data_IF_290673668000
#
_entry.id   IF_290673668000
#
_cell.length_a   1.000
_cell.length_b   1.000
_cell.length_c   1.000
_cell.angle_alpha   90.00
_cell.angle_beta   90.00
_cell.angle_gamma   90.00
#
_symmetry.space_group_name_H-M   'P 1'
#
loop_
_entity.id
_entity.type
_entity.pdbx_description
1 polymer ?
#
# COMPACT_ATOMS: atom_id res chain seq x y z
N UNK A 1 21.79 -11.19 1.85
CA UNK A 1 22.88 -12.37 2.82
C UNK A 1 22.42 -13.95 2.64
N UNK A 2 23.42 -14.27 2.51
CA UNK A 2 23.27 -15.89 1.89
C UNK A 2 22.11 -17.04 2.83
N UNK A 3 21.54 -16.32 3.97
CA UNK A 3 21.10 -17.05 4.84
C UNK A 3 19.85 -16.89 4.46
N UNK A 4 19.00 -16.25 3.56
CA UNK A 4 17.36 -16.01 3.59
C UNK A 4 17.04 -17.23 2.81
N UNK A 5 15.80 -17.62 3.52
CA UNK A 5 14.92 -18.89 2.95
C UNK A 5 13.82 -18.43 3.08
N UNK A 6 13.21 -17.78 1.66
CA UNK A 6 11.75 -17.33 1.50
C UNK A 6 11.15 -18.81 1.28
N UNK A 7 11.20 -19.79 0.94
CA UNK A 7 10.55 -21.11 0.99
C UNK A 7 9.76 -21.09 2.66
N UNK A 8 10.80 -21.36 3.92
CA UNK A 8 10.58 -21.00 4.84
C UNK A 8 9.33 -20.34 5.37
N UNK A 9 9.45 -19.23 5.14
CA UNK A 9 8.50 -17.81 5.64
C UNK A 9 7.54 -18.35 4.67
N UNK A 10 7.42 -18.49 3.73
CA UNK A 10 5.67 -18.58 2.69
C UNK A 10 4.94 -20.10 3.84
N UNK A 11 5.87 -21.48 3.57
CA UNK A 11 5.50 -22.08 5.16
C UNK A 11 4.59 -21.59 6.14
N UNK A 12 5.89 -20.96 6.72
CA UNK A 12 5.43 -20.04 8.41
C UNK A 12 3.94 -19.00 7.71
N UNK A 13 3.99 -18.09 7.03
CA UNK A 13 2.70 -17.66 6.92
C UNK A 13 1.58 -18.70 6.15
N UNK A 14 1.54 -19.60 5.51
CA UNK A 14 0.62 -20.48 5.70
C UNK A 14 -0.31 -20.61 7.24
N UNK A 15 0.57 -20.77 8.07
CA UNK A 15 -0.38 -21.13 9.29
C UNK A 15 -1.32 -20.32 9.31
N UNK A 16 -0.79 -18.87 9.17
CA UNK A 16 -2.00 -17.81 9.03
C UNK A 16 -2.81 -17.81 8.25
N UNK A 17 -3.05 -18.50 7.14
CA UNK A 17 -4.30 -18.48 6.14
C UNK A 17 -3.38 -17.60 5.38
N UNK A 18 -2.67 -17.34 5.19
CA UNK A 18 -1.46 -16.65 3.96
C UNK A 18 -1.16 -17.40 2.57
N UNK A 19 -2.08 -17.99 2.32
CA UNK A 19 -1.71 -19.34 1.24
C UNK A 19 -1.02 -18.47 -0.10
N UNK A 20 0.07 -18.60 -0.72
CA UNK A 20 0.80 -18.73 -1.71
C UNK A 20 0.40 -18.93 -3.47
N UNK A 21 0.16 -18.04 -4.09
CA UNK A 21 -0.59 -18.23 -5.60
C UNK A 21 -0.15 -19.68 -6.32
N UNK A 22 1.45 -19.73 -5.89
CA UNK A 22 1.99 -21.30 -6.18
C UNK A 22 1.20 -22.57 -5.74
N UNK A 23 1.09 -22.14 -4.51
CA UNK A 23 0.20 -23.26 -4.23
C UNK A 23 -1.38 -23.68 -3.90
N UNK A 24 -1.81 -23.00 -4.94
CA UNK A 24 -3.85 -22.76 -5.09
C UNK A 24 -3.54 -21.30 -4.06
N UNK A 25 -3.30 -20.68 -3.31
CA UNK A 25 -4.24 -19.60 -2.53
C UNK A 25 -4.00 -18.45 -3.52
N UNK A 26 -4.35 -17.52 -2.87
CA UNK A 26 -4.86 -16.12 -4.00
C UNK A 26 -3.30 -14.94 -2.93
N UNK A 27 -2.66 -15.56 -1.97
CA UNK A 27 -1.93 -14.42 -1.93
C UNK A 27 -0.44 -13.98 -2.49
N UNK A 28 -0.65 -13.09 -3.26
CA UNK A 28 1.09 -12.86 -3.81
C UNK A 28 2.25 -12.57 -3.00
N UNK A 29 3.53 -12.64 -3.34
CA UNK A 29 4.53 -12.76 -2.76
C UNK A 29 5.34 -12.96 -4.09
N UNK A 30 6.05 -11.83 -3.77
CA UNK A 30 7.53 -11.29 -4.15
C UNK A 30 8.20 -11.01 -3.51
N UNK A 31 9.47 -11.92 -3.55
CA UNK A 31 11.58 -12.47 -3.25
C UNK A 31 11.67 -10.89 -4.07
N UNK A 32 12.55 -9.79 -2.97
CA UNK A 32 12.96 -8.65 -3.27
C UNK A 32 13.93 -8.73 -2.34
N UNK A 33 15.05 -7.74 -2.53
CA UNK A 33 16.40 -7.09 -1.68
C UNK A 33 16.35 -5.51 -1.91
N UNK A 34 16.03 -5.09 -0.75
CA UNK A 34 15.82 -3.32 -0.66
C UNK A 34 16.89 -2.95 -0.57
N UNK A 35 18.01 -3.43 -0.79
CA UNK A 35 19.61 -2.79 -1.09
C UNK A 35 20.02 -2.76 -1.90
N UNK A 36 20.02 -4.22 -3.00
CA UNK A 36 20.26 -4.02 -4.24
C UNK A 36 19.44 -3.52 -5.11
N UNK A 37 18.08 -3.50 -5.00
CA UNK A 37 16.65 -3.50 -6.01
C UNK A 37 16.33 -4.18 -6.59
N UNK A 38 17.02 -5.43 -6.49
CA UNK A 38 16.38 -6.55 -6.63
C UNK A 38 14.60 -7.43 -6.55
N UNK A 39 14.12 -7.31 -7.48
CA UNK A 39 11.83 -7.60 -7.33
C UNK A 39 11.59 -6.03 -6.84
N UNK A 40 12.11 -5.04 -6.92
CA UNK A 40 11.62 -3.96 -6.84
C UNK A 40 10.46 -3.59 -8.05
N UNK A 41 10.73 -4.05 -9.27
CA UNK A 41 10.02 -3.79 -10.89
C UNK A 41 9.07 -5.10 -10.26
N UNK A 42 9.32 -6.33 -10.33
CA UNK A 42 8.34 -7.56 -9.60
C UNK A 42 6.95 -6.46 -8.92
N UNK A 43 7.87 -6.30 -7.42
CA UNK A 43 6.63 -5.92 -6.62
C UNK A 43 5.80 -4.72 -7.04
N UNK A 44 6.09 -3.81 -7.85
CA UNK A 44 5.38 -2.46 -8.29
C UNK A 44 4.17 -3.05 -9.34
N UNK A 45 4.67 -3.87 -10.53
CA UNK A 45 4.27 -4.45 -11.28
C UNK A 45 3.25 -5.15 -10.36
N UNK A 46 2.80 -6.28 -9.56
CA UNK A 46 2.08 -7.04 -8.68
C UNK A 46 0.83 -5.77 -7.88
N UNK A 47 1.56 -5.02 -7.13
CA UNK A 47 0.52 -3.94 -6.89
C UNK A 47 -0.54 -2.96 -7.75
N UNK A 48 0.36 -2.67 -8.91
CA UNK A 48 -0.63 -2.64 -10.17
C UNK A 48 -1.92 -3.54 -10.40
N UNK A 49 -1.58 -4.73 -10.82
CA UNK A 49 -2.27 -5.77 -11.49
C UNK A 49 -3.68 -6.19 -10.10
N UNK A 50 -2.71 -6.14 -8.86
CA UNK A 50 -3.88 -6.27 -7.68
C UNK A 50 -4.66 -4.93 -7.89
N UNK A 51 -4.60 -3.60 -7.75
CA UNK A 51 -5.41 -2.81 -8.05
C UNK A 51 -6.42 -2.75 -9.01
N UNK A 52 -5.96 -3.41 -10.20
CA UNK A 52 -7.08 -3.41 -11.32
C UNK A 52 -7.46 -4.42 -11.28
N UNK A 53 -7.63 -5.69 -10.68
CA UNK A 53 -8.45 -6.30 -9.88
C UNK A 53 -9.27 -6.58 -9.08
N UNK A 54 -9.23 -5.54 -8.44
CA UNK A 54 -10.06 -4.60 -7.05
C UNK A 54 -10.83 -3.66 -7.63
N UNK A 55 -10.72 -3.40 -9.13
CA UNK A 55 -11.72 -2.14 -9.42
C UNK A 55 -11.81 -0.91 -9.13
N UNK A 56 -10.73 -0.54 -8.05
CA UNK A 56 -10.62 0.65 -7.22
C UNK A 56 -11.38 2.22 -8.17
N UNK A 57 -12.31 2.65 -7.08
CA UNK A 57 -13.08 3.81 -7.88
C UNK A 57 -13.03 5.07 -6.68
N UNK A 58 -13.19 6.17 -7.28
CA UNK A 58 -13.07 7.18 -6.55
C UNK A 58 -13.67 8.35 -7.67
N UNK A 59 -14.68 9.35 -7.46
CA UNK A 59 -14.95 10.40 -7.92
C UNK A 59 -14.20 11.40 -7.39
N UNK A 60 -14.05 12.48 -8.27
CA UNK A 60 -13.29 13.97 -8.08
C UNK A 60 -13.75 15.11 -7.89
N UNK A 61 -15.53 14.67 -8.81
CA UNK A 61 -16.15 15.63 -9.30
C UNK A 61 -17.48 15.83 -7.67
N UNK A 62 -17.04 15.06 -6.94
CA UNK A 62 -17.81 15.18 -5.47
C UNK A 62 -17.04 16.29 -4.84
N UNK A 63 -17.95 16.90 -3.24
CA UNK A 63 -16.91 17.67 -2.06
C UNK A 63 -15.95 16.26 -1.79
N UNK A 64 -15.01 16.95 -0.89
CA UNK A 64 -13.72 16.12 -0.57
C UNK A 64 -14.48 14.86 0.82
N UNK A 65 -13.96 13.94 0.82
CA UNK A 65 -14.19 13.09 1.92
C UNK A 65 -12.31 12.75 2.23
N UNK A 66 -12.03 12.50 3.63
CA UNK A 66 -11.01 12.14 3.90
C UNK A 66 -10.70 11.53 5.10
N UNK A 67 -9.45 10.87 5.35
CA UNK A 67 -9.05 10.68 7.12
C UNK A 67 -7.78 11.69 7.57
N UNK A 68 -7.86 11.65 8.23
CA UNK A 68 -6.70 12.51 9.12
C UNK A 68 -5.89 11.63 9.27
N UNK A 69 -4.31 11.16 8.85
CA UNK A 69 -3.66 10.38 9.64
C UNK A 69 -2.52 11.03 10.77
N UNK A 70 -2.01 11.80 10.73
CA UNK A 70 -1.40 12.39 11.49
C UNK A 70 -2.29 13.84 11.57
N UNK A 71 -1.77 14.62 12.71
CA UNK A 71 -1.90 15.83 13.59
C UNK A 71 -0.83 16.47 14.16
N UNK A 72 -0.03 17.50 13.59
CA UNK A 72 1.00 18.11 14.60
C UNK A 72 0.83 19.51 14.68
N UNK A 73 1.68 20.25 15.72
CA UNK A 73 2.02 21.52 15.65
C UNK A 73 3.23 21.99 15.60
N UNK A 74 3.41 22.33 14.59
CA UNK A 74 4.61 22.94 14.28
C UNK A 74 4.53 24.80 14.76
N UNK A 75 5.36 25.51 15.38
CA UNK A 75 6.30 26.49 15.65
C UNK A 75 5.92 27.52 14.86
N UNK A 76 6.20 27.04 13.43
CA UNK A 76 6.15 28.44 12.39
C UNK A 76 5.11 28.46 11.75
N UNK A 77 4.28 27.29 11.39
CA UNK A 77 3.53 27.23 10.49
C UNK A 77 1.84 26.85 10.78
N UNK A 78 1.84 27.01 12.68
CA UNK A 78 0.75 26.83 13.16
C UNK A 78 0.38 25.36 13.11
N UNK A 79 -0.62 24.46 13.31
CA UNK A 79 -1.49 23.61 13.34
C UNK A 79 -1.70 22.93 12.01
N UNK A 80 -1.24 21.72 11.91
CA UNK A 80 -1.12 21.67 10.37
C UNK A 80 -1.38 19.73 10.80
N UNK A 81 -1.92 19.18 9.37
CA UNK A 81 -2.54 17.87 9.36
C UNK A 81 -2.22 16.84 7.69
N UNK A 82 -1.50 16.15 7.64
CA UNK A 82 -1.49 14.96 6.68
C UNK A 82 -2.81 14.39 6.86
N UNK A 83 -3.42 14.15 5.28
CA UNK A 83 -4.77 13.92 4.94
C UNK A 83 -4.76 12.88 3.99
N UNK A 84 -5.27 11.64 3.99
CA UNK A 84 -5.61 10.51 3.04
C UNK A 84 -6.88 11.03 2.13
N UNK A 85 -7.36 11.93 1.05
CA UNK A 85 -8.44 12.52 0.36
C UNK A 85 -8.86 10.83 -0.42
N UNK A 86 -10.20 10.61 0.15
CA UNK A 86 -10.57 8.91 -0.49
C UNK A 86 -11.51 9.35 -1.83
N UNK A 87 -12.43 10.32 -1.85
CA UNK A 87 -13.20 10.65 -2.25
C UNK A 87 -13.34 12.47 -2.89
N UNK A 88 -13.49 12.93 -4.00
CA UNK A 88 -14.19 14.01 -4.30
C UNK A 88 -12.68 14.44 -4.24
N UNK A 89 -12.52 16.17 -4.56
CA UNK A 89 -11.64 17.03 -4.83
C UNK A 89 -11.64 18.09 -3.29
N UNK A 90 -10.68 18.34 -2.86
CA UNK A 90 -10.08 19.10 -1.71
C UNK A 90 -9.22 20.41 -2.54
N UNK A 91 -9.79 21.85 -2.27
CA UNK A 91 -9.19 22.67 -3.07
C UNK A 91 -8.46 23.61 -1.54
N UNK A 92 -7.83 24.52 -1.90
CA UNK A 92 -7.33 25.64 -0.86
C UNK A 92 -8.76 26.68 -0.45
N UNK A 93 -8.87 27.05 0.95
CA UNK A 93 -10.05 27.49 1.04
C UNK A 93 -11.42 26.53 0.97
N UNK A 94 -11.45 25.46 0.77
CA UNK A 94 -13.11 24.94 0.31
C UNK A 94 -13.15 24.52 2.43
N UNK A 95 -14.41 25.34 2.55
CA UNK A 95 -15.27 25.13 3.82
C UNK A 95 -15.68 23.64 4.59
#
# INVERSE_FOLDING_TARGET
KPTANPDRVMQELTEYGLIPEAWGGDTIFVPLSALSGDGIEDLIEMIVLTSEIQELKANPEKKAVGTVIEAELDKSRGPSASLLVQNGTLHVGDA
#
